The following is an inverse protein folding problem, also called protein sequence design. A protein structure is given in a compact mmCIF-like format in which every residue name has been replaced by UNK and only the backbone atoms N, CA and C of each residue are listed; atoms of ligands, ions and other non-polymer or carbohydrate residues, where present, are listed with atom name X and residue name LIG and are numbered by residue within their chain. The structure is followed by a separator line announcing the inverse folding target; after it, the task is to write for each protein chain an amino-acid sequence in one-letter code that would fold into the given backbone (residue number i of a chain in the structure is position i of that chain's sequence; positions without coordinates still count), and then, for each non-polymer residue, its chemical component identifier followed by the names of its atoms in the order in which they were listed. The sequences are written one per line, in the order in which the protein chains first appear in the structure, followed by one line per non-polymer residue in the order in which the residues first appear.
data_IF_075890614635
#
_entry.id   IF_075890614635
#
_cell.length_a   1.000
_cell.length_b   1.000
_cell.length_c   1.000
_cell.angle_alpha   90.00
_cell.angle_beta   90.00
_cell.angle_gamma   90.00
#
_symmetry.space_group_name_H-M   'P 1'
#
loop_
_entity.id
_entity.type
_entity.pdbx_description
1 polymer ?
#
# COMPACT_ATOMS: atom_id res chain seq x y z
N UNK A 1 15.53 -22.30 35.05
CA UNK A 1 16.90 -21.56 34.50
C UNK A 1 16.15 -20.65 33.00
N UNK A 2 14.81 -20.18 32.98
CA UNK A 2 14.21 -19.67 31.87
C UNK A 2 13.55 -18.58 31.84
N UNK A 3 14.40 -17.47 32.16
CA UNK A 3 13.95 -16.19 32.35
C UNK A 3 15.10 -14.93 31.96
N UNK A 4 16.40 -15.98 31.38
CA UNK A 4 16.87 -15.14 30.39
C UNK A 4 16.78 -14.39 29.46
N UNK A 5 15.55 -14.55 28.90
CA UNK A 5 15.10 -14.76 27.38
C UNK A 5 14.45 -13.62 27.90
N UNK A 6 14.08 -12.59 28.21
CA UNK A 6 13.63 -10.92 28.25
C UNK A 6 14.94 -10.13 28.05
N UNK A 7 14.98 -9.45 27.05
CA UNK A 7 15.96 -8.57 26.80
C UNK A 7 15.78 -7.66 28.22
N UNK A 8 17.53 -6.86 29.25
CA UNK A 8 17.19 -6.44 30.15
C UNK A 8 15.78 -5.78 30.34
N UNK A 9 15.42 -4.82 30.97
CA UNK A 9 14.06 -4.16 31.06
C UNK A 9 14.75 -2.71 30.62
N UNK A 10 14.92 -2.10 29.57
CA UNK A 10 15.19 -0.76 28.87
C UNK A 10 14.78 0.32 30.17
N UNK A 11 15.98 0.80 31.23
CA UNK A 11 15.49 2.07 31.73
C UNK A 11 14.76 3.13 30.77
N UNK A 12 13.72 3.75 31.43
CA UNK A 12 12.83 4.65 30.87
C UNK A 12 13.55 5.99 29.91
N UNK A 13 15.03 6.45 30.62
CA UNK A 13 16.07 7.02 29.44
C UNK A 13 16.67 6.37 28.22
N UNK A 14 16.93 4.85 28.44
CA UNK A 14 17.32 3.85 27.17
C UNK A 14 15.91 3.81 26.15
N UNK A 15 14.95 3.59 26.25
CA UNK A 15 14.14 3.57 25.66
C UNK A 15 13.33 4.94 25.25
N UNK A 16 13.47 6.17 25.51
CA UNK A 16 13.38 7.12 25.09
C UNK A 16 14.47 7.63 23.74
N UNK A 17 15.60 6.86 23.80
CA UNK A 17 16.62 7.24 23.16
C UNK A 17 16.47 6.65 21.68
N UNK A 18 15.67 5.15 22.32
CA UNK A 18 16.05 4.07 21.31
C UNK A 18 14.52 4.55 20.39
N UNK A 19 13.73 5.22 21.02
CA UNK A 19 12.38 6.21 20.29
C UNK A 19 13.05 6.91 19.68
N UNK A 20 14.13 8.06 20.20
CA UNK A 20 14.39 8.77 19.32
C UNK A 20 14.73 8.61 18.10
N UNK A 21 16.03 7.41 18.00
CA UNK A 21 16.44 7.05 16.89
C UNK A 21 16.07 6.34 15.82
N UNK A 22 14.84 5.85 16.52
CA UNK A 22 14.08 4.83 15.22
C UNK A 22 13.54 5.80 15.27
N UNK A 23 12.68 7.03 15.90
CA UNK A 23 11.57 8.19 14.73
C UNK A 23 12.86 8.38 13.72
N UNK A 24 14.03 8.98 13.94
CA UNK A 24 14.86 9.84 12.42
C UNK A 24 14.96 8.68 11.56
N UNK A 25 15.41 7.61 12.09
CA UNK A 25 16.03 6.93 11.09
C UNK A 25 14.54 6.56 10.08
N UNK A 26 13.50 6.30 10.77
CA UNK A 26 12.04 6.29 10.18
C UNK A 26 11.92 7.26 9.16
N UNK A 27 12.14 8.35 9.64
CA UNK A 27 12.05 9.59 9.00
C UNK A 27 13.16 9.72 7.88
N UNK A 28 14.31 9.43 7.80
CA UNK A 28 15.27 9.09 6.74
C UNK A 28 15.24 8.12 5.58
N UNK A 29 14.18 6.81 6.35
CA UNK A 29 13.55 6.55 5.28
C UNK A 29 12.64 6.43 4.58
N UNK A 30 11.64 7.38 5.18
CA UNK A 30 10.22 7.67 4.82
C UNK A 30 10.53 9.01 3.70
N UNK A 31 11.83 9.31 3.68
CA UNK A 31 12.54 10.45 3.22
C UNK A 31 12.87 10.34 1.77
N UNK A 32 13.87 9.48 1.76
CA UNK A 32 14.29 8.84 0.74
C UNK A 32 13.48 8.15 0.30
N UNK A 33 12.61 7.38 0.83
CA UNK A 33 11.59 6.43 -0.26
C UNK A 33 11.02 7.53 -1.42
N UNK A 34 10.45 8.75 -0.70
CA UNK A 34 9.50 10.05 -1.04
C UNK A 34 10.04 10.42 -2.31
N UNK A 35 11.21 10.82 -1.73
CA UNK A 35 12.15 11.24 -2.90
C UNK A 35 12.88 10.55 -4.32
N UNK A 36 13.13 9.54 -3.93
CA UNK A 36 13.19 8.78 -5.18
C UNK A 36 11.75 8.51 -5.70
N UNK A 37 11.07 8.21 -5.36
CA UNK A 37 9.49 7.80 -5.66
C UNK A 37 9.04 9.62 -6.51
N UNK A 38 9.51 10.87 -5.65
CA UNK A 38 9.24 12.06 -6.82
C UNK A 38 10.10 12.28 -7.87
N UNK A 39 11.42 11.83 -7.88
CA UNK A 39 12.42 12.03 -8.70
C UNK A 39 11.69 11.10 -9.77
N UNK A 40 11.67 9.43 -10.18
CA UNK A 40 10.60 8.69 -10.95
C UNK A 40 9.31 9.66 -11.43
N UNK A 41 8.93 9.57 -10.61
CA UNK A 41 7.73 10.16 -11.13
C UNK A 41 7.81 11.66 -12.12
N UNK A 42 8.76 12.33 -11.28
CA UNK A 42 8.86 14.21 -12.79
C UNK A 42 9.57 13.32 -13.78
N UNK A 43 10.81 12.44 -13.67
CA UNK A 43 11.53 11.72 -15.06
C UNK A 43 9.86 11.53 -15.76
N UNK A 44 9.25 10.28 -15.19
CA UNK A 44 8.47 10.00 -16.48
C UNK A 44 7.32 11.01 -16.78
N UNK A 45 6.82 11.72 -16.13
CA UNK A 45 6.06 12.51 -16.50
C UNK A 45 6.98 13.49 -17.87
N UNK A 46 8.07 14.14 -17.41
CA UNK A 46 8.62 14.74 -18.56
C UNK A 46 9.32 13.41 -19.75
N UNK A 47 9.65 12.48 -19.48
CA UNK A 47 9.88 11.82 -20.58
C UNK A 47 8.85 11.06 -21.02
N UNK A 48 7.08 11.32 -20.73
CA UNK A 48 6.14 10.70 -21.55
C UNK A 48 6.17 10.70 -22.71
N UNK A 49 6.24 11.95 -23.95
CA UNK A 49 6.48 11.99 -24.80
C UNK A 49 7.23 11.51 -25.65
N UNK A 50 8.88 10.78 -25.14
CA UNK A 50 9.67 10.78 -25.92
C UNK A 50 9.36 9.18 -26.37
N UNK A 51 8.66 8.41 -25.64
CA UNK A 51 7.99 7.18 -25.96
C UNK A 51 7.17 6.84 -26.92
N UNK A 52 7.42 6.02 -28.19
CA UNK A 52 6.00 5.42 -28.83
C UNK A 52 5.25 5.04 -28.45
N UNK A 53 4.16 4.71 -29.00
CA UNK A 53 2.69 4.15 -28.21
C UNK A 53 2.97 2.90 -28.72
N UNK A 54 3.97 2.56 -29.65
CA UNK A 54 3.94 1.22 -30.30
C UNK A 54 4.74 0.20 -29.17
N UNK A 55 5.40 0.85 -28.49
CA UNK A 55 5.52 -0.77 -26.91
C UNK A 55 4.66 -0.84 -26.34
N UNK A 56 3.77 -0.25 -26.69
CA UNK A 56 2.25 -0.48 -25.68
C UNK A 56 2.54 -0.60 -23.98
N UNK A 57 3.11 0.58 -23.70
CA UNK A 57 3.72 0.90 -22.14
C UNK A 57 2.38 1.28 -21.27
N UNK A 58 1.30 2.08 -21.73
CA UNK A 58 -0.14 1.62 -21.37
C UNK A 58 -0.23 0.21 -20.45
N UNK A 59 -0.37 -0.73 -21.40
CA UNK A 59 -0.28 -2.60 -21.04
C UNK A 59 0.50 -2.87 -20.21
N UNK A 60 2.31 -2.49 -20.46
CA UNK A 60 2.72 -2.74 -19.36
C UNK A 60 3.13 -2.09 -17.91
N UNK A 61 2.38 -0.78 -17.86
CA UNK A 61 2.12 -0.32 -16.36
C UNK A 61 1.29 -1.01 -15.86
N UNK A 62 0.10 -1.24 -16.35
CA UNK A 62 -0.84 -1.97 -16.26
C UNK A 62 -0.89 -3.80 -15.40
N UNK A 63 0.09 -3.88 -16.62
CA UNK A 63 0.41 -5.85 -16.10
C UNK A 63 1.71 -5.65 -15.04
N UNK A 64 2.26 -4.90 -14.82
CA UNK A 64 3.15 -4.17 -13.45
C UNK A 64 2.49 -3.95 -12.00
N UNK A 65 1.20 -3.12 -12.05
CA UNK A 65 0.20 -2.64 -11.23
C UNK A 65 -0.27 -4.53 -10.80
N UNK A 66 -0.60 -5.21 -11.40
CA UNK A 66 -1.49 -6.05 -11.30
C UNK A 66 -0.17 -7.49 -10.82
N UNK A 67 1.21 -7.76 -11.48
CA UNK A 67 2.16 -8.31 -10.84
C UNK A 67 2.96 -7.85 -9.53
N UNK A 68 2.35 -6.65 -8.92
CA UNK A 68 2.58 -6.40 -7.81
C UNK A 68 1.77 -6.03 -6.84
N UNK A 69 0.69 -6.16 -7.30
CA UNK A 69 -1.15 -6.52 -6.49
C UNK A 69 -1.38 -7.97 -6.00
N UNK A 70 -1.29 -8.80 -7.04
CA UNK A 70 -1.24 -10.03 -6.62
C UNK A 70 -0.94 -10.88 -5.71
N UNK A 71 0.59 -10.34 -5.04
CA UNK A 71 1.13 -11.49 -4.36
C UNK A 71 0.72 -10.88 -2.97
N UNK A 72 0.23 -9.47 -2.95
CA UNK A 72 -0.46 -8.35 -1.83
C UNK A 72 -2.40 -9.02 -1.47
N UNK A 73 -2.73 -10.03 -2.44
CA UNK A 73 -3.87 -11.06 -2.34
C UNK A 73 -3.86 -11.65 -1.33
N UNK A 74 -2.63 -11.87 -0.02
CA UNK A 74 -1.94 -13.16 0.24
C UNK A 74 -3.78 -13.73 1.29
N UNK A 75 -4.34 -12.80 1.64
CA UNK A 75 -5.27 -13.83 2.59
C UNK A 75 -6.54 -12.84 2.36
N UNK A 76 -7.81 -13.44 2.96
CA UNK A 76 -9.11 -13.99 2.29
C UNK A 76 -9.44 -12.79 2.49
N UNK A 77 -9.46 -11.59 3.44
CA UNK A 77 -9.90 -10.12 3.71
C UNK A 77 -9.64 -9.27 2.14
N UNK A 78 -8.16 -8.92 2.26
CA UNK A 78 -7.68 -8.40 0.69
C UNK A 78 -8.29 -8.92 -0.24
N UNK A 79 -8.25 -10.50 -0.94
CA UNK A 79 -9.16 -11.16 -1.69
C UNK A 79 -10.76 -10.26 -1.94
N UNK A 80 -11.46 -10.31 -1.22
CA UNK A 80 -12.95 -9.71 -1.01
C UNK A 80 -12.70 -8.00 -0.90
N UNK A 81 -11.85 -7.72 -0.30
CA UNK A 81 -11.13 -6.13 -0.87
C UNK A 81 -11.32 -5.56 -2.24
N UNK A 82 -10.46 -6.70 -3.24
CA UNK A 82 -10.04 -6.12 -4.12
C UNK A 82 -10.89 -6.58 -4.91
N UNK A 83 -12.41 -7.76 -4.94
CA UNK A 83 -13.22 -7.67 -5.67
C UNK A 83 -14.37 -6.87 -5.64
N UNK A 84 -14.69 -6.00 -4.19
CA UNK A 84 -15.85 -5.50 -4.37
C UNK A 84 -14.99 -4.20 -4.90
N UNK A 85 -13.76 -3.66 -4.91
CA UNK A 85 -13.45 -2.88 -5.40
C UNK A 85 -13.20 -2.47 -7.08
N UNK A 86 -13.08 -3.74 -7.34
CA UNK A 86 -13.42 -4.11 -8.89
C UNK A 86 -14.37 -3.76 -9.23
N UNK A 87 -15.86 -4.76 -8.77
CA UNK A 87 -17.25 -4.21 -8.99
C UNK A 87 -17.93 -2.51 -8.73
N UNK A 88 -17.18 -2.44 -7.66
CA UNK A 88 -17.38 -0.59 -7.64
C UNK A 88 -16.94 0.02 -8.59
N UNK A 89 -15.77 0.28 -8.93
CA UNK A 89 -15.28 0.86 -10.04
C UNK A 89 -15.76 1.01 -11.62
N UNK A 90 -16.08 -0.41 -11.53
CA UNK A 90 -17.19 -1.11 -12.84
C UNK A 90 -18.46 -0.17 -12.53
N UNK A 91 -19.21 -0.34 -11.67
CA UNK A 91 -20.59 -0.51 -11.67
C UNK A 91 -21.26 1.47 -11.21
N UNK A 92 -19.92 2.33 -10.78
CA UNK A 92 -19.69 3.44 -10.85
C UNK A 92 -18.87 4.07 -11.95
N UNK A 93 -18.36 3.72 -13.28
CA UNK A 93 -17.89 4.05 -14.09
C UNK A 93 -18.63 5.48 -14.59
N UNK A 94 -19.89 5.67 -14.33
CA UNK A 94 -20.30 7.21 -14.77
C UNK A 94 -20.50 8.05 -14.30
N UNK A 95 -19.75 8.21 -12.95
CA UNK A 95 -19.31 9.21 -12.23
C UNK A 95 -18.01 10.13 -12.64
N UNK A 96 -18.30 11.83 -13.21
CA UNK A 96 -17.25 12.12 -13.77
C UNK A 96 -16.41 12.54 -12.50
N UNK A 97 -15.02 12.89 -12.81
CA UNK A 97 -14.23 13.15 -12.27
C UNK A 97 -13.08 11.77 -11.36
N UNK A 98 -13.60 10.86 -12.20
CA UNK A 98 -12.74 9.50 -11.47
C UNK A 98 -13.13 9.41 -10.16
N UNK A 99 -14.33 9.72 -9.86
CA UNK A 99 -14.90 9.32 -8.72
C UNK A 99 -15.26 7.69 -8.29
N UNK A 100 -15.37 7.32 -9.24
CA UNK A 100 -15.39 5.84 -9.33
C UNK A 100 -14.43 5.24 -8.91
N UNK A 101 -13.03 5.64 -8.90
CA UNK A 101 -11.72 5.22 -7.71
C UNK A 101 -12.09 5.52 -6.75
N UNK A 102 -12.44 6.86 -5.79
CA UNK A 102 -12.15 6.83 -5.09
C UNK A 102 -13.85 6.12 -4.29
N UNK A 103 -14.82 5.87 -4.70
CA UNK A 103 -15.97 5.04 -4.44
C UNK A 103 -15.65 3.59 -4.02
N UNK A 104 -14.44 3.30 -5.05
CA UNK A 104 -14.03 1.56 -4.76
C UNK A 104 -13.10 1.31 -3.85
N UNK A 105 -12.59 2.42 -3.52
CA UNK A 105 -11.06 1.99 -2.37
C UNK A 105 -12.16 2.48 -1.25
N UNK A 106 -12.92 3.39 -0.92
CA UNK A 106 -14.11 3.42 0.27
C UNK A 106 -14.69 1.95 0.55
N UNK A 107 -15.43 1.57 -0.60
CA UNK A 107 -15.86 0.52 -0.60
C UNK A 107 -14.96 -0.92 0.08
N UNK A 108 -13.56 -0.82 -0.70
CA UNK A 108 -12.91 -1.61 -0.53
C UNK A 108 -12.61 -1.90 1.01
N UNK A 109 -11.99 -0.56 1.68
CA UNK A 109 -11.73 -0.14 2.78
C UNK A 109 -12.67 -0.61 3.95
N UNK A 110 -14.01 -0.70 3.48
CA UNK A 110 -14.95 -1.24 4.36
C UNK A 110 -14.74 -2.44 4.30
N UNK A 111 -15.36 -3.28 3.43
CA UNK A 111 -14.80 -4.90 2.97
C UNK A 111 -14.19 -5.24 3.64
N UNK A 112 -12.70 -4.90 3.88
CA UNK A 112 -11.46 -5.35 4.26
C UNK A 112 -11.73 -5.35 5.46
N UNK A 113 -12.05 -4.67 6.24
CA UNK A 113 -12.70 -3.96 8.25
C UNK A 113 -13.09 -5.43 8.40
N UNK A 114 -14.59 -5.81 7.61
CA UNK A 114 -15.36 -6.51 7.87
C UNK A 114 -14.72 -7.64 7.50
N UNK A 115 -14.40 -8.39 6.71
CA UNK A 115 -13.84 -9.32 6.62
C UNK A 115 -12.71 -10.16 7.30
N UNK A 116 -11.64 -8.93 7.92
CA UNK A 116 -10.82 -9.16 8.88
C UNK A 116 -11.56 -9.19 10.02
N UNK A 117 -12.29 -8.72 10.79
CA UNK A 117 -12.92 -8.77 11.70
C UNK A 117 -13.46 -10.20 11.70
N UNK A 118 -14.63 -10.71 10.55
CA UNK A 118 -14.88 -11.82 10.87
C UNK A 118 -13.92 -13.17 10.79
N UNK A 119 -13.00 -12.35 10.01
CA UNK A 119 -11.56 -13.76 10.26
C UNK A 119 -11.14 -14.37 11.41
N UNK A 120 -10.53 -13.56 12.43
CA UNK A 120 -10.91 -13.22 13.71
C UNK A 120 -11.30 -14.36 14.81
N UNK A 121 -12.76 -14.27 14.39
CA UNK A 121 -13.73 -14.67 15.38
C UNK A 121 -14.30 -15.72 15.46
N UNK A 122 -13.75 -16.33 13.67
CA UNK A 122 -13.91 -17.72 13.73
C UNK A 122 -12.36 -18.98 14.04
N UNK A 123 -11.56 -18.19 14.18
CA UNK A 123 -10.25 -18.75 15.22
C UNK A 123 -10.08 -18.90 16.11
#
# INVERSE_FOLDING_TARGET
MYTSRFGEVQTEAERKNDSYYRTYFMYGLATGNWGIWQAGSILGILGASQIPDEWGLEFAGTLALIAVIVPMLDHRAARWAAVVAAMVAILTYSLPLKLNLTAAILAAIVVGILADRSSKVMR
#
